data_IF_567232765727
#
_entry.id   IF_567232765727
#
_cell.length_a   1.000
_cell.length_b   1.000
_cell.length_c   1.000
_cell.angle_alpha   90.00
_cell.angle_beta   90.00
_cell.angle_gamma   90.00
#
_symmetry.space_group_name_H-M   'P 1'
#
loop_
_entity.id
_entity.type
_entity.pdbx_description
1 polymer ?
#
# COMPACT_ATOMS: atom_id res chain seq x y z
N UNK A 1 36.24 2.04 -57.15
CA UNK A 1 35.37 0.99 -56.74
C UNK A 1 35.53 1.23 -55.02
N UNK A 2 36.63 0.96 -54.49
CA UNK A 2 36.79 0.92 -53.21
C UNK A 2 36.64 2.17 -52.09
N UNK A 3 36.49 3.15 -52.78
CA UNK A 3 35.94 4.24 -51.62
C UNK A 3 34.28 4.37 -51.70
N UNK A 4 33.75 3.26 -52.65
CA UNK A 4 32.58 3.55 -52.57
C UNK A 4 31.72 2.51 -51.55
N UNK A 5 31.98 1.61 -51.47
CA UNK A 5 32.47 0.42 -50.39
C UNK A 5 31.87 1.30 -48.98
N UNK A 6 33.05 2.31 -48.57
CA UNK A 6 33.61 2.93 -47.34
C UNK A 6 32.02 3.55 -46.85
N UNK A 7 32.04 4.47 -48.05
CA UNK A 7 30.76 5.12 -48.05
C UNK A 7 29.63 4.72 -47.33
N UNK A 8 29.29 3.37 -48.21
CA UNK A 8 27.76 2.58 -48.02
C UNK A 8 28.12 2.11 -46.01
N UNK A 9 29.07 1.55 -45.92
CA UNK A 9 29.27 1.30 -44.40
C UNK A 9 29.20 2.56 -43.33
N UNK A 10 29.25 3.77 -43.51
CA UNK A 10 29.12 4.80 -42.45
C UNK A 10 27.30 5.45 -42.44
N UNK A 11 26.85 4.75 -43.29
CA UNK A 11 25.24 5.50 -43.68
C UNK A 11 24.26 4.42 -42.92
N UNK A 12 25.08 3.43 -42.35
CA UNK A 12 24.08 2.38 -41.46
C UNK A 12 24.27 2.34 -39.81
N UNK A 13 25.62 3.38 -39.59
CA UNK A 13 25.71 3.65 -38.52
C UNK A 13 24.57 4.49 -37.50
N UNK A 14 23.40 5.03 -38.09
CA UNK A 14 22.68 6.28 -37.19
C UNK A 14 21.38 6.03 -36.76
N UNK A 15 20.58 4.37 -36.76
CA UNK A 15 19.81 3.45 -36.61
C UNK A 15 20.11 3.21 -35.18
N UNK A 16 20.68 4.18 -34.17
CA UNK A 16 20.79 4.11 -32.65
C UNK A 16 18.74 4.69 -32.23
N UNK A 17 18.58 3.64 -32.24
CA UNK A 17 17.02 3.69 -31.23
C UNK A 17 17.45 4.31 -30.16
N UNK A 18 17.25 5.75 -29.47
CA UNK A 18 16.86 6.12 -28.51
C UNK A 18 15.80 5.15 -28.07
N UNK A 19 15.93 4.20 -26.86
CA UNK A 19 15.54 3.61 -26.10
C UNK A 19 14.95 5.51 -25.38
N UNK A 20 13.34 5.34 -25.33
CA UNK A 20 12.77 6.17 -25.02
C UNK A 20 13.28 6.15 -23.12
N UNK A 21 14.03 6.14 -22.54
CA UNK A 21 13.92 6.13 -20.89
C UNK A 21 12.46 6.97 -20.17
N UNK A 22 11.63 6.10 -19.98
CA UNK A 22 10.34 6.44 -19.63
C UNK A 22 11.12 6.40 -17.92
N UNK A 23 12.71 6.94 -17.78
CA UNK A 23 12.52 7.69 -16.33
C UNK A 23 11.11 8.30 -15.84
N UNK A 24 9.72 7.89 -15.33
CA UNK A 24 8.54 8.26 -14.78
C UNK A 24 9.62 9.04 -13.40
N UNK A 25 9.97 10.56 -13.94
CA UNK A 25 10.03 11.37 -13.11
C UNK A 25 8.85 11.45 -11.78
N UNK A 26 9.31 10.32 -11.11
CA UNK A 26 8.46 10.67 -9.32
C UNK A 26 8.38 11.18 -8.83
N UNK A 27 7.50 12.44 -9.00
CA UNK A 27 6.89 13.29 -7.67
C UNK A 27 6.31 12.79 -6.82
N UNK A 28 6.28 13.79 -5.47
CA UNK A 28 5.96 12.94 -4.38
C UNK A 28 3.94 13.51 -4.37
N UNK A 29 3.79 14.81 -5.92
CA UNK A 29 2.39 14.50 -5.69
C UNK A 29 1.81 13.06 -6.75
N UNK A 30 2.11 12.36 -7.35
CA UNK A 30 1.98 11.10 -7.80
C UNK A 30 2.14 9.68 -7.30
N UNK A 31 2.34 10.14 -5.64
CA UNK A 31 2.40 9.04 -4.88
C UNK A 31 1.06 9.57 -3.68
N UNK A 32 0.69 8.12 -3.95
CA UNK A 32 -0.94 8.15 -2.50
C UNK A 32 -0.34 8.59 -1.13
N UNK A 33 -1.23 9.55 -0.79
CA UNK A 33 -1.12 10.37 0.41
C UNK A 33 -1.99 9.75 1.69
N UNK A 34 -1.39 8.59 2.05
CA UNK A 34 -1.61 7.39 3.45
C UNK A 34 -2.11 8.27 4.38
N UNK A 35 -1.39 9.28 4.65
CA UNK A 35 -2.00 9.84 6.22
C UNK A 35 -2.80 10.93 5.71
N UNK A 36 -3.04 11.85 4.69
CA UNK A 36 -4.25 12.50 4.56
C UNK A 36 -5.61 11.63 4.47
N UNK A 37 -5.26 10.70 3.75
CA UNK A 37 -6.40 9.87 3.71
C UNK A 37 -6.72 8.76 4.58
N UNK A 38 -5.78 8.26 5.79
CA UNK A 38 -6.38 8.08 7.26
C UNK A 38 -6.79 9.05 7.94
N UNK A 39 -6.58 10.48 7.80
CA UNK A 39 -7.36 11.65 8.65
C UNK A 39 -8.41 11.46 8.49
N UNK A 40 -8.98 11.21 6.63
CA UNK A 40 -10.14 11.51 6.37
C UNK A 40 -10.89 10.17 6.83
N UNK A 41 -10.65 9.30 6.82
CA UNK A 41 -11.14 8.41 7.21
C UNK A 41 -11.54 8.06 8.53
N UNK A 42 -10.34 8.82 9.67
CA UNK A 42 -10.73 8.60 11.43
C UNK A 42 -12.09 10.10 11.10
N UNK A 43 -12.00 11.08 10.69
CA UNK A 43 -13.24 12.24 11.03
C UNK A 43 -14.49 11.83 10.32
N UNK A 44 -14.19 11.34 9.50
CA UNK A 44 -15.72 10.38 9.01
C UNK A 44 -16.21 9.28 9.68
N UNK A 45 -15.19 8.41 10.21
CA UNK A 45 -16.23 7.45 11.28
C UNK A 45 -16.04 8.11 12.80
N UNK A 46 -15.48 8.89 13.08
CA UNK A 46 -16.13 9.60 14.52
C UNK A 46 -17.64 10.23 14.10
N UNK A 47 -17.91 10.66 12.83
CA UNK A 47 -18.93 11.33 12.86
C UNK A 47 -20.46 10.42 12.32
N UNK A 48 -19.64 9.13 12.74
CA UNK A 48 -20.71 7.97 12.52
C UNK A 48 -20.94 7.11 13.35
N UNK A 49 -22.14 6.23 13.28
CA UNK A 49 -22.51 5.54 14.48
C UNK A 49 -22.11 4.17 14.05
N UNK A 50 -21.20 3.00 14.79
CA UNK A 50 -20.66 2.27 13.57
C UNK A 50 -20.66 1.02 14.76
N UNK A 51 -21.04 0.00 14.72
CA UNK A 51 -21.18 -1.31 15.14
C UNK A 51 -19.73 -2.02 15.03
N UNK A 52 -18.64 -2.19 15.65
CA UNK A 52 -17.31 -2.71 15.77
C UNK A 52 -17.24 -4.07 16.31
N UNK A 53 -16.80 -5.17 14.95
CA UNK A 53 -16.47 -6.61 15.41
C UNK A 53 -14.86 -6.97 15.50
N UNK A 54 -14.25 -6.88 16.69
CA UNK A 54 -12.63 -7.28 16.02
C UNK A 54 -12.11 -8.67 16.81
N UNK A 55 -11.56 -9.37 15.64
CA UNK A 55 -11.07 -10.78 16.41
C UNK A 55 -9.44 -10.90 15.84
N UNK A 56 -8.97 -10.96 17.06
CA UNK A 56 -7.74 -11.34 16.84
C UNK A 56 -7.37 -12.72 17.53
N UNK A 57 -5.70 -13.07 16.82
CA UNK A 57 -5.27 -14.66 16.99
C UNK A 57 -3.86 -13.84 17.41
N UNK A 58 -3.20 -14.36 18.13
CA UNK A 58 -1.20 -14.46 18.69
C UNK A 58 -1.22 -15.21 19.42
N UNK A 59 -0.31 -16.14 18.10
CA UNK A 59 0.69 -17.46 18.84
C UNK A 59 -0.32 -18.60 18.63
N UNK A 60 -1.59 -18.32 18.16
CA UNK A 60 -2.54 -19.53 18.76
C UNK A 60 -3.76 -19.58 19.29
N UNK A 61 -3.38 -18.32 20.05
CA UNK A 61 -4.69 -17.87 21.37
C UNK A 61 -5.61 -16.49 20.50
N UNK A 62 -6.90 -17.15 20.63
CA UNK A 62 -7.88 -16.00 20.05
C UNK A 62 -8.68 -15.76 20.62
N UNK A 63 -9.20 -13.99 19.97
CA UNK A 63 -9.78 -13.37 21.38
C UNK A 63 -10.91 -12.86 20.20
N UNK A 64 -12.11 -12.82 20.63
CA UNK A 64 -12.99 -11.85 20.11
C UNK A 64 -13.98 -10.69 20.85
N UNK A 65 -14.34 -9.90 20.24
CA UNK A 65 -14.90 -9.08 21.04
C UNK A 65 -15.58 -7.48 20.22
N UNK A 66 -17.18 -7.51 20.32
CA UNK A 66 -17.84 -6.61 19.99
C UNK A 66 -17.77 -5.22 21.00
N UNK A 67 -17.18 -3.91 20.28
CA UNK A 67 -17.12 -2.92 20.81
C UNK A 67 -17.86 -1.64 20.08
N UNK A 68 -18.49 -0.93 21.25
CA UNK A 68 -19.43 0.19 21.11
C UNK A 68 -18.61 1.06 20.34
N UNK A 69 -19.34 2.10 19.20
CA UNK A 69 -18.77 3.05 18.47
C UNK A 69 -18.08 4.31 19.30
N UNK A 70 -18.24 4.77 20.62
CA UNK A 70 -18.03 5.82 21.58
C UNK A 70 -16.59 5.11 22.05
N UNK A 71 -16.42 3.82 22.30
CA UNK A 71 -15.58 3.44 22.97
C UNK A 71 -14.23 3.27 22.00
N UNK A 72 -14.41 2.98 20.98
CA UNK A 72 -13.68 2.80 19.13
C UNK A 72 -12.57 4.18 19.65
N UNK A 73 -11.43 3.76 19.49
CA UNK A 73 -10.32 4.62 19.10
C UNK A 73 -9.74 4.79 17.61
N UNK A 74 -10.23 5.12 16.72
CA UNK A 74 -10.03 4.90 15.31
C UNK A 74 -8.77 5.58 15.19
N UNK A 75 -8.19 6.84 15.98
CA UNK A 75 -6.80 7.15 15.68
C UNK A 75 -6.05 6.00 15.84
N UNK A 76 -5.89 5.14 16.57
CA UNK A 76 -5.49 3.81 17.51
C UNK A 76 -5.18 2.64 16.31
N UNK A 77 -7.06 2.43 15.92
CA UNK A 77 -7.03 1.51 14.53
C UNK A 77 -6.25 1.93 13.40
N UNK A 78 -6.80 2.91 12.86
CA UNK A 78 -5.75 3.65 11.86
C UNK A 78 -4.87 3.84 11.59
N UNK A 79 -4.03 3.87 12.70
CA UNK A 79 -2.62 4.16 12.85
C UNK A 79 -1.63 3.50 11.82
N UNK A 80 -1.86 1.50 12.16
CA UNK A 80 -0.92 1.11 11.56
C UNK A 80 -1.29 1.34 9.78
N UNK A 81 -2.09 1.58 9.42
CA UNK A 81 -1.93 2.48 7.98
C UNK A 81 -1.29 3.74 7.62
N UNK A 82 -1.08 4.76 8.91
CA UNK A 82 -0.54 5.73 8.69
C UNK A 82 0.93 5.30 8.76
N UNK A 83 1.35 4.12 9.09
CA UNK A 83 2.82 3.76 9.22
C UNK A 83 3.14 3.09 7.44
N UNK A 84 2.17 3.02 6.64
CA UNK A 84 2.26 2.66 6.00
C UNK A 84 2.64 3.75 4.55
N UNK A 85 2.91 5.07 5.31
CA UNK A 85 2.85 5.68 4.01
C UNK A 85 4.37 5.96 3.73
N UNK A 86 4.63 5.75 2.53
CA UNK A 86 5.77 5.60 1.91
C UNK A 86 6.31 7.52 0.78
N UNK A 87 5.56 7.80 1.33
CA UNK A 87 6.16 9.57 0.89
C UNK A 87 7.19 10.13 1.55
N UNK A 88 8.44 9.67 1.48
CA UNK A 88 9.48 10.36 2.13
C UNK A 88 10.39 10.57 0.91
N UNK A 89 11.09 12.48 0.81
CA UNK A 89 11.78 12.32 0.12
C UNK A 89 12.98 11.78 -0.39
N UNK A 90 13.37 11.09 0.49
CA UNK A 90 14.70 10.13 0.62
C UNK A 90 14.29 8.62 -0.23
N UNK A 91 13.11 8.29 0.07
CA UNK A 91 12.24 6.97 -1.04
C UNK A 91 12.12 7.48 -2.11
N UNK A 92 11.55 8.52 -2.79
CA UNK A 92 11.22 8.88 -4.15
C UNK A 92 11.78 8.01 -5.33
N UNK A 93 12.80 7.87 -5.58
CA UNK A 93 13.98 7.57 -6.41
C UNK A 93 13.95 5.54 -6.28
N UNK A 94 13.44 5.58 -5.42
CA UNK A 94 13.25 3.82 -5.11
C UNK A 94 11.64 3.03 -5.33
N UNK A 95 10.85 4.18 -5.51
CA UNK A 95 9.34 3.80 -6.10
C UNK A 95 9.39 3.36 -7.20
N UNK A 96 8.72 2.49 -7.84
CA UNK A 96 8.15 2.04 -9.10
C UNK A 96 6.80 2.09 -9.16
N UNK A 97 5.99 2.84 -9.68
CA UNK A 97 4.78 3.14 -9.89
C UNK A 97 4.03 2.51 -11.24
N UNK A 98 3.33 1.42 -11.40
CA UNK A 98 2.27 0.76 -12.03
C UNK A 98 1.22 0.49 -11.65
N UNK A 99 0.07 0.95 -12.76
CA UNK A 99 -0.86 0.61 -12.98
C UNK A 99 -1.49 -0.15 -13.44
N UNK A 100 -2.25 -1.28 -12.87
CA UNK A 100 -2.93 -2.73 -13.36
C UNK A 100 -4.73 -2.63 -12.92
N UNK A 101 -4.98 -3.54 -14.26
CA UNK A 101 -6.37 -3.23 -14.67
C UNK A 101 -6.68 -4.54 -14.39
N UNK A 102 -7.90 -5.19 -13.45
CA UNK A 102 -8.04 -6.00 -12.72
C UNK A 102 -8.85 -6.67 -13.94
N UNK A 103 -8.18 -8.01 -14.58
CA UNK A 103 -8.84 -9.21 -15.67
C UNK A 103 -10.37 -9.35 -15.39
N UNK A 104 -11.25 -9.49 -16.39
CA UNK A 104 -12.44 -9.35 -16.05
C UNK A 104 -13.31 -8.68 -14.98
N UNK A 105 -12.82 -7.50 -14.71
CA UNK A 105 -13.61 -6.73 -13.86
C UNK A 105 -13.35 -5.21 -14.16
N UNK A 106 -14.15 -4.93 -15.65
CA UNK A 106 -13.44 -3.71 -16.42
C UNK A 106 -13.53 -2.03 -15.28
N UNK A 107 -14.47 -2.39 -14.50
CA UNK A 107 -14.81 -1.19 -13.69
C UNK A 107 -13.76 -0.81 -12.68
N UNK A 108 -12.68 -1.47 -12.05
CA UNK A 108 -11.57 -1.33 -11.52
C UNK A 108 -9.86 -1.46 -12.03
N UNK A 109 -9.59 -0.40 -11.21
CA UNK A 109 -7.94 -0.18 -11.32
C UNK A 109 -7.32 -0.71 -9.90
N UNK A 110 -6.15 -0.75 -10.30
CA UNK A 110 -5.00 -0.54 -8.55
C UNK A 110 -3.86 0.02 -9.26
N UNK A 111 -3.48 0.76 -8.45
CA UNK A 111 -2.04 1.80 -8.39
C UNK A 111 -1.15 0.87 -7.72
N UNK A 112 -0.16 0.22 -7.68
CA UNK A 112 0.91 -0.48 -7.29
C UNK A 112 2.07 0.46 -7.19
N UNK A 113 2.83 0.80 -5.81
CA UNK A 113 4.10 0.60 -5.43
C UNK A 113 4.84 0.02 -5.37
N UNK A 114 5.76 -0.04 -5.80
CA UNK A 114 7.09 -1.12 -5.37
C UNK A 114 8.08 -0.43 -5.16
N UNK A 115 8.66 -0.64 -4.29
CA UNK A 115 10.01 -0.07 -3.11
C UNK A 115 11.51 -0.85 -3.90
N UNK A 116 11.95 -0.50 -4.14
CA UNK A 116 13.24 -0.95 -4.95
C UNK A 116 14.82 -1.55 -3.94
N UNK A 117 14.44 -0.74 -3.09
CA UNK A 117 15.70 -0.40 -1.91
C UNK A 117 15.32 -1.65 -0.91
N UNK A 118 16.37 -2.27 -0.36
CA UNK A 118 15.97 -3.17 0.54
C UNK A 118 16.43 -2.64 2.23
N UNK A 119 16.35 -1.19 1.87
CA UNK A 119 16.58 -0.21 3.39
C UNK A 119 15.01 0.05 3.44
N UNK A 120 14.12 0.69 2.73
CA UNK A 120 13.05 0.91 2.53
C UNK A 120 12.30 -0.26 3.38
N UNK A 121 11.22 -0.42 4.55
CA UNK A 121 10.83 -1.42 5.42
C UNK A 121 9.49 -1.57 4.84
N UNK A 122 8.72 -0.40 3.93
CA UNK A 122 7.45 -0.64 3.12
C UNK A 122 8.38 -1.31 1.74
N UNK A 123 7.47 -2.38 1.54
CA UNK A 123 7.84 -3.14 0.26
C UNK A 123 6.75 -3.10 -1.08
N UNK A 124 5.54 -2.69 -0.76
CA UNK A 124 4.57 -2.73 -1.48
C UNK A 124 3.51 -1.89 -1.05
N UNK A 125 3.11 -1.01 -1.63
CA UNK A 125 1.51 -0.49 -1.31
C UNK A 125 0.86 -0.58 -2.46
N UNK A 126 -0.49 -1.09 -2.47
CA UNK A 126 -1.53 -0.97 -3.79
C UNK A 126 -2.72 -0.41 -3.42
N UNK A 127 -3.03 0.53 -4.00
CA UNK A 127 -4.45 0.79 -4.25
C UNK A 127 -5.09 1.03 -4.67
N UNK A 128 -6.51 0.61 -4.67
CA UNK A 128 -7.80 -0.10 -5.71
C UNK A 128 -8.77 1.12 -5.59
N UNK A 129 -9.00 1.53 -7.05
CA UNK A 129 -10.15 2.54 -6.98
C UNK A 129 -11.20 1.89 -8.00
N UNK A 130 -12.49 2.39 -8.17
CA UNK A 130 -13.54 2.03 -9.43
C UNK A 130 -13.52 3.34 -9.96
N UNK A 131 -13.31 3.22 -11.75
CA UNK A 131 -13.31 3.76 -12.75
C UNK A 131 -14.27 4.69 -13.02
N UNK A 132 -15.39 4.55 -12.42
CA UNK A 132 -16.19 5.70 -12.10
C UNK A 132 -16.11 6.25 -11.20
N UNK A 133 -15.38 6.63 -10.12
CA UNK A 133 -14.79 7.21 -8.60
C UNK A 133 -13.54 7.12 -8.86
N UNK A 134 -12.44 7.42 -9.32
CA UNK A 134 -10.84 7.43 -9.60
C UNK A 134 -10.26 8.36 -8.26
N UNK A 135 -11.32 9.09 -7.54
CA UNK A 135 -10.69 9.67 -6.33
C UNK A 135 -10.99 9.28 -4.99
N UNK A 136 -11.71 7.81 -4.81
CA UNK A 136 -12.15 7.25 -3.86
C UNK A 136 -11.70 6.21 -3.91
N UNK A 137 -10.09 5.42 -2.92
CA UNK A 137 -9.85 4.43 -2.74
C UNK A 137 -11.00 3.52 -2.19
N UNK A 138 -11.32 1.91 -2.77
CA UNK A 138 -12.12 1.22 -2.26
C UNK A 138 -11.26 0.41 -1.64
N UNK A 139 -9.77 -0.13 -1.80
CA UNK A 139 -9.40 -0.75 -1.10
C UNK A 139 -7.70 -0.65 -0.92
N UNK A 140 -7.00 -0.54 0.27
CA UNK A 140 -5.43 -0.44 0.29
C UNK A 140 -4.97 -2.21 1.10
N UNK A 141 -3.84 -2.35 0.28
CA UNK A 141 -3.11 -3.54 0.31
C UNK A 141 -1.50 -2.96 0.46
N UNK A 142 -1.15 -3.09 1.78
CA UNK A 142 0.38 -2.74 2.11
C UNK A 142 0.87 -3.80 2.77
N UNK A 143 2.22 -4.24 2.37
CA UNK A 143 3.56 -4.94 3.27
C UNK A 143 4.61 -4.17 3.19
N UNK A 144 5.03 -4.44 4.44
CA UNK A 144 5.81 -4.00 5.57
C UNK A 144 6.88 -5.42 6.01
N UNK A 145 8.11 -5.08 5.44
CA UNK A 145 9.08 -6.05 6.32
C UNK A 145 10.17 -5.02 6.68
N UNK A 146 11.04 -5.59 7.65
CA UNK A 146 12.21 -5.23 8.70
C UNK A 146 12.91 -6.57 8.72
N UNK A 147 14.18 -6.17 8.24
CA UNK A 147 15.17 -7.02 8.13
C UNK A 147 16.49 -6.91 9.03
N UNK A 148 17.14 -7.33 10.12
CA UNK A 148 18.12 -6.98 10.53
C UNK A 148 18.53 -8.01 11.40
N UNK A 149 20.14 -7.56 11.84
CA UNK A 149 20.27 -9.07 12.91
C UNK A 149 19.52 -8.76 13.69
N UNK A 150 18.88 -8.32 14.49
CA UNK A 150 18.23 -8.54 15.98
C UNK A 150 17.06 -8.59 15.65
N UNK A 151 16.03 -7.63 14.76
CA UNK A 151 14.90 -7.86 14.62
C UNK A 151 14.42 -8.33 13.25
N UNK A 152 13.61 -9.17 12.72
CA UNK A 152 12.75 -9.59 11.79
C UNK A 152 11.38 -9.69 11.96
N UNK A 153 10.82 -8.66 10.90
CA UNK A 153 9.40 -8.50 10.65
C UNK A 153 8.74 -8.52 9.33
N UNK A 154 7.20 -9.18 9.36
CA UNK A 154 6.78 -9.07 8.56
C UNK A 154 5.67 -8.91 8.81
N UNK A 155 5.06 -7.88 7.85
CA UNK A 155 3.34 -7.31 8.05
C UNK A 155 2.91 -7.15 6.93
N UNK A 156 1.70 -7.62 7.27
CA UNK A 156 0.68 -7.40 5.10
C UNK A 156 -0.61 -6.41 6.33
N UNK A 157 -1.87 -6.01 5.75
CA UNK A 157 -2.19 -5.03 6.30
C UNK A 157 -3.20 -4.97 4.61
N UNK A 158 -4.70 -5.52 4.87
CA UNK A 158 -5.98 -5.25 4.05
C UNK A 158 -6.90 -4.32 4.57
N UNK A 159 -7.37 -3.06 3.71
CA UNK A 159 -8.26 -2.43 4.39
C UNK A 159 -9.00 -2.07 3.31
N UNK A 160 -10.24 -2.53 3.36
CA UNK A 160 -11.37 -2.36 2.75
C UNK A 160 -12.34 -0.62 3.44
N UNK A 161 -12.66 -0.19 2.56
CA UNK A 161 -12.93 1.24 2.49
C UNK A 161 -14.29 1.20 3.08
N UNK A 162 -14.30 1.44 4.52
CA UNK A 162 -15.41 1.41 5.00
C UNK A 162 -15.76 0.12 5.43
N UNK A 163 -15.64 -1.08 5.07
CA UNK A 163 -16.15 -2.08 5.87
C UNK A 163 -15.69 -2.80 6.94
N UNK A 164 -13.55 -2.53 6.75
CA UNK A 164 -12.74 -2.86 7.61
C UNK A 164 -11.23 -3.38 7.19
N UNK A 165 -10.50 -3.84 7.89
CA UNK A 165 -9.45 -3.91 8.42
C UNK A 165 -8.63 -5.73 8.63
N UNK A 166 -7.89 -6.06 8.20
CA UNK A 166 -7.06 -7.27 8.74
C UNK A 166 -5.53 -6.65 8.57
N UNK A 167 -4.49 -7.24 9.72
CA UNK A 167 -3.43 -7.19 9.94
C UNK A 167 -3.03 -8.48 10.27
N UNK A 168 -2.09 -8.80 9.58
CA UNK A 168 -1.72 -10.18 9.75
C UNK A 168 0.32 -9.97 9.64
N UNK A 169 0.67 -11.01 10.22
CA UNK A 169 2.40 -11.18 10.48
C UNK A 169 2.62 -11.58 11.48
N UNK A 170 4.23 -11.35 11.29
CA UNK A 170 5.35 -12.07 12.30
C UNK A 170 6.18 -11.20 12.98
N UNK A 171 6.49 -10.99 14.02
CA UNK A 171 7.79 -10.26 14.62
C UNK A 171 8.54 -11.34 15.33
N UNK A 172 9.90 -11.39 15.02
CA UNK A 172 10.98 -11.86 16.07
C UNK A 172 11.96 -11.19 16.29
N UNK A 173 12.06 -11.10 17.78
CA UNK A 173 13.37 -10.37 18.35
C UNK A 173 14.14 -11.63 18.18
N UNK A 174 16.18 -11.32 18.24
CA UNK A 174 17.32 -12.44 18.45
C UNK A 174 16.72 -13.17 19.91
N UNK A 175 16.84 -14.25 20.19
CA UNK A 175 16.71 -14.98 21.53
C UNK A 175 15.08 -15.30 21.64
N UNK A 176 14.34 -14.38 21.71
CA UNK A 176 13.06 -14.69 21.82
C UNK A 176 12.41 -14.95 21.11
N UNK A 177 11.39 -16.17 21.13
CA UNK A 177 10.12 -17.04 20.48
C UNK A 177 9.69 -16.25 19.30
N UNK A 178 9.57 -16.11 18.03
CA UNK A 178 8.96 -15.20 17.09
C UNK A 178 7.19 -15.11 17.72
N UNK A 179 6.69 -14.73 17.19
CA UNK A 179 5.23 -13.63 17.68
C UNK A 179 4.68 -13.88 16.29
N UNK A 180 3.93 -14.57 16.09
CA UNK A 180 2.86 -14.24 15.23
C UNK A 180 1.36 -13.67 15.04
N UNK A 181 0.59 -12.90 14.34
CA UNK A 181 -0.69 -12.39 15.04
C UNK A 181 -1.40 -12.72 13.31
N UNK A 182 -2.82 -11.96 13.51
CA UNK A 182 -3.41 -12.43 12.83
C UNK A 182 -4.83 -11.60 13.22
N UNK A 183 -5.49 -9.98 12.94
CA UNK A 183 -6.32 -9.30 13.52
C UNK A 183 -7.43 -8.79 12.80
N UNK A 184 -8.31 -8.70 12.44
CA UNK A 184 -9.61 -8.32 12.08
C UNK A 184 -10.52 -7.77 12.60
N UNK A 185 -10.77 -6.59 11.64
CA UNK A 185 -11.69 -5.67 12.66
C UNK A 185 -12.80 -5.60 11.07
N UNK A 186 -14.32 -5.25 11.67
CA UNK A 186 -15.34 -5.09 10.83
C UNK A 186 -15.82 -4.84 11.13
N UNK A 187 -16.13 -3.17 10.30
CA UNK A 187 -16.82 -2.32 10.53
C UNK A 187 -18.73 -1.88 9.81
N UNK A 188 -19.62 -1.80 11.02
CA UNK A 188 -21.00 -1.74 9.89
C UNK A 188 -21.26 -0.20 10.54
N UNK A 189 -21.23 0.79 9.45
CA UNK A 189 -21.16 2.06 9.46
C UNK A 189 -22.67 2.61 9.45
N UNK A 190 -23.74 3.13 10.06
CA UNK A 190 -24.40 4.19 9.24
C UNK A 190 -24.18 5.47 9.67
N UNK A 191 -24.17 5.53 8.24
CA UNK A 191 -24.12 7.77 7.80
C UNK A 191 -25.44 7.71 8.63
N UNK A 192 -25.36 9.22 9.53
CA UNK A 192 -26.29 9.61 9.76
C UNK A 192 -26.63 10.80 8.85
N UNK A 193 -27.76 10.32 7.71
CA UNK A 193 -27.65 11.31 6.35
C UNK A 193 -28.96 12.38 7.24
N UNK A 194 -28.60 13.37 7.41
CA UNK A 194 -29.46 15.00 7.59
C UNK A 194 -30.64 14.34 6.57
#
# INVERSE_FOLDING_TARGET
>A
MKYLLILLCCSLAILSCKEEDNSINNSMENIFDMKSFVNKEIETYQKSTCSIYKEGEVNGESEQKSIPSKDFKWDKELKVLSNMDIRKSSWIDYIIIDTVFNEGNDSSYTVRYQTISPKIPIKRLEVSYLRSNPKKPIMIEAERSIDNWVFHSQQKIYYNCGTGSRAEGFQKVLWLKQKEFNITTIYNCKNESN
#
